data_IF_863655503643
#
_entry.id   IF_863655503643
#
_cell.length_a   1.000
_cell.length_b   1.000
_cell.length_c   1.000
_cell.angle_alpha   90.00
_cell.angle_beta   90.00
_cell.angle_gamma   90.00
#
_symmetry.space_group_name_H-M   'P 1'
#
loop_
_entity.id
_entity.type
_entity.pdbx_description
1 polymer ?
#
# COMPACT_ATOMS: atom_id res chain seq x y z
N UNK A 1 1.13 15.92 11.29
CA UNK A 1 0.43 15.20 11.10
C UNK A 1 0.58 13.79 11.75
N UNK A 2 -1.08 13.52 12.25
CA UNK A 2 -1.11 12.50 12.82
C UNK A 2 -1.00 11.40 12.42
N UNK A 3 -0.22 10.03 13.02
CA UNK A 3 -0.05 8.81 12.41
C UNK A 3 -0.92 7.97 13.14
N UNK A 4 -1.61 7.26 12.17
CA UNK A 4 -2.48 6.24 12.61
C UNK A 4 -1.73 4.87 12.43
N UNK A 5 -1.95 3.73 13.00
CA UNK A 5 -1.34 3.00 12.79
C UNK A 5 -2.46 1.49 12.56
N UNK A 6 -2.23 0.99 11.49
CA UNK A 6 -3.45 -0.24 10.70
C UNK A 6 -2.81 -1.42 10.78
N UNK A 7 -3.61 -2.47 11.06
CA UNK A 7 -2.86 -3.90 11.01
C UNK A 7 -3.70 -4.31 10.02
N UNK A 8 -3.26 -5.27 8.58
CA UNK A 8 -3.68 -5.79 7.77
C UNK A 8 -3.17 -6.93 7.41
N UNK A 9 -4.19 -8.13 7.33
CA UNK A 9 -3.99 -9.39 6.93
C UNK A 9 -4.21 -9.14 4.85
N UNK A 10 -3.04 -10.26 4.68
CA UNK A 10 -2.83 -9.88 3.30
C UNK A 10 -2.61 -11.17 3.07
N UNK A 11 -3.18 -12.00 1.72
CA UNK A 11 -2.70 -13.40 0.64
C UNK A 11 -1.20 -13.28 0.66
N UNK A 12 -0.32 -14.60 0.83
CA UNK A 12 1.25 -14.83 0.75
C UNK A 12 1.52 -14.32 -0.33
N UNK A 13 0.79 -14.72 -2.18
CA UNK A 13 1.05 -14.32 -3.13
C UNK A 13 1.42 -12.33 -2.97
N UNK A 14 0.10 -12.01 -2.80
CA UNK A 14 0.30 -10.26 -2.78
C UNK A 14 1.61 -9.75 -1.79
N UNK A 15 1.82 -10.63 -1.09
CA UNK A 15 3.51 -10.11 -0.05
C UNK A 15 4.69 -10.14 -0.67
N UNK A 16 4.88 -10.93 -1.85
CA UNK A 16 5.62 -11.25 -2.83
C UNK A 16 5.77 -10.34 -3.75
N UNK A 17 4.56 -9.54 -4.42
CA UNK A 17 4.36 -8.88 -5.15
C UNK A 17 4.78 -7.15 -4.34
N UNK A 18 4.25 -7.22 -3.13
CA UNK A 18 4.54 -5.86 -2.02
C UNK A 18 6.36 -5.81 -2.08
N UNK A 19 6.73 -6.89 -1.93
CA UNK A 19 8.24 -7.30 -1.52
C UNK A 19 9.03 -6.94 -2.87
N UNK A 20 8.64 -7.23 -4.08
CA UNK A 20 9.19 -7.06 -5.57
C UNK A 20 9.08 -5.32 -5.68
N UNK A 21 8.19 -4.82 -5.34
CA UNK A 21 7.49 -3.25 -5.59
C UNK A 21 8.49 -2.40 -4.39
N UNK A 22 8.96 -2.84 -3.14
CA UNK A 22 9.58 -2.57 -2.24
C UNK A 22 11.32 -2.65 -2.88
N UNK A 23 11.36 -3.35 -3.76
CA UNK A 23 13.12 -3.61 -3.96
C UNK A 23 13.09 -2.37 -5.37
N UNK A 24 12.08 -2.46 -6.51
CA UNK A 24 12.28 -1.64 -7.35
C UNK A 24 12.02 0.04 -7.12
N UNK A 25 11.26 0.03 -6.04
CA UNK A 25 11.07 1.69 -5.28
C UNK A 25 11.72 1.91 -4.64
N UNK A 26 12.98 0.75 -4.29
CA UNK A 26 13.61 1.54 -2.79
C UNK A 26 13.20 1.95 -1.87
N UNK A 27 11.81 2.00 -1.45
CA UNK A 27 10.94 2.37 -0.58
C UNK A 27 10.64 1.29 0.49
N UNK A 28 10.49 1.66 1.77
CA UNK A 28 9.94 1.28 2.58
C UNK A 28 8.49 0.58 2.21
N UNK A 29 8.18 -0.68 3.72
CA UNK A 29 6.75 -1.32 3.13
C UNK A 29 5.37 -0.24 3.66
N UNK A 30 5.66 0.25 4.59
CA UNK A 30 4.33 1.44 4.67
C UNK A 30 4.69 2.53 3.24
N UNK A 31 5.41 3.10 2.91
CA UNK A 31 5.54 3.84 1.82
C UNK A 31 4.69 3.11 0.63
N UNK A 32 5.07 1.98 0.38
CA UNK A 32 4.41 1.38 -1.05
C UNK A 32 2.71 1.47 -0.71
N UNK A 33 2.73 0.80 0.58
CA UNK A 33 1.15 0.37 1.18
C UNK A 33 0.12 1.83 1.08
N UNK A 34 0.94 2.67 1.50
CA UNK A 34 0.37 4.13 1.53
C UNK A 34 0.16 4.62 0.13
N UNK A 35 1.32 4.63 -0.81
CA UNK A 35 0.91 5.04 -2.24
C UNK A 35 -0.18 4.28 -2.59
N UNK A 36 -0.33 2.76 -2.21
CA UNK A 36 -1.35 1.72 -3.00
C UNK A 36 -2.56 2.80 -2.70
N UNK A 37 -3.07 2.46 -1.28
CA UNK A 37 -4.25 3.06 -0.70
C UNK A 37 -4.78 4.55 -1.02
N UNK A 38 -3.70 5.33 -1.33
CA UNK A 38 -3.60 6.59 -1.63
C UNK A 38 -4.52 6.37 -3.06
N UNK A 39 -3.77 5.55 -4.01
CA UNK A 39 -4.14 5.55 -5.21
C UNK A 39 -5.40 4.81 -5.68
N UNK A 40 -5.62 3.85 -4.82
CA UNK A 40 -7.34 3.14 -4.80
C UNK A 40 -8.26 4.21 -4.40
N UNK A 41 -8.04 4.95 -3.58
CA UNK A 41 -8.68 5.61 -2.71
C UNK A 41 -8.99 6.86 -4.15
N UNK A 42 -8.31 7.38 -4.42
CA UNK A 42 -8.56 7.81 -6.30
C UNK A 42 -9.28 7.82 -6.99
N UNK A 43 -9.41 6.68 -7.10
CA UNK A 43 -9.80 5.64 -7.99
C UNK A 43 -11.41 5.34 -7.80
N UNK A 44 -11.41 4.94 -6.49
CA UNK A 44 -12.86 4.72 -6.13
C UNK A 44 -13.73 5.74 -5.22
N UNK A 45 -12.94 6.66 -5.21
CA UNK A 45 -13.62 8.03 -5.03
C UNK A 45 -13.72 8.93 -5.77
N UNK A 46 -14.14 8.34 -6.89
CA UNK A 46 -14.45 8.95 -8.45
C UNK A 46 -16.02 8.64 -8.60
N UNK A 47 -16.63 7.67 -7.75
CA UNK A 47 -17.68 6.56 -7.93
C UNK A 47 -18.55 7.10 -6.53
N UNK A 48 -18.05 7.72 -5.64
CA UNK A 48 -18.49 8.34 -4.42
C UNK A 48 -18.90 10.08 -4.40
#
# INVERSE_FOLDING_TARGET
MTKIGISVTIKPETLLILRKLMRLQKKKKSHVVEEAILKYAREVGKDE
#
